data_IF_622641299093
#
_entry.id   IF_622641299093
#
_cell.length_a   1.000
_cell.length_b   1.000
_cell.length_c   1.000
_cell.angle_alpha   90.00
_cell.angle_beta   90.00
_cell.angle_gamma   90.00
#
_symmetry.space_group_name_H-M   'P 1'
#
loop_
_entity.id
_entity.type
_entity.pdbx_description
1 polymer ?
#
# COMPACT_ATOMS: atom_id res chain seq x y z
N UNK A 1 2.35 -2.15 -8.20
CA UNK A 1 1.39 -1.52 -7.81
C UNK A 1 0.40 -2.26 -8.08
N UNK A 2 -0.43 -2.11 -7.47
CA UNK A 2 -1.64 -3.23 -7.43
C UNK A 2 -3.09 -2.15 -7.95
N UNK A 3 -3.84 -2.69 -8.13
CA UNK A 3 -5.36 -1.76 -8.38
C UNK A 3 -5.47 -1.15 -7.26
N UNK A 4 -5.72 -2.07 -6.24
CA UNK A 4 -6.37 -1.28 -5.43
C UNK A 4 -5.30 0.04 -4.69
N UNK A 5 -3.65 0.06 -4.67
CA UNK A 5 -2.88 0.71 -4.46
C UNK A 5 -3.74 2.46 -5.63
N UNK A 6 -3.38 1.92 -6.31
CA UNK A 6 -3.67 2.83 -7.92
C UNK A 6 -5.09 3.43 -7.52
N UNK A 7 -6.12 2.47 -6.92
CA UNK A 7 -7.84 3.14 -6.33
C UNK A 7 -7.82 4.23 -5.49
N UNK A 8 -6.67 3.87 -4.00
CA UNK A 8 -6.61 4.81 -2.96
C UNK A 8 -5.45 5.73 -3.17
N UNK A 9 -4.64 5.78 -3.81
CA UNK A 9 -3.36 6.91 -4.40
C UNK A 9 -4.38 7.75 -4.65
N UNK A 10 -5.58 7.32 -6.05
CA UNK A 10 -6.36 8.20 -6.85
C UNK A 10 -7.18 9.14 -5.73
N UNK A 11 -8.26 7.89 -5.21
CA UNK A 11 -8.71 8.56 -4.20
C UNK A 11 -8.28 9.99 -2.65
N UNK A 12 -6.98 9.43 -2.22
CA UNK A 12 -6.21 10.45 -1.28
C UNK A 12 -5.68 11.79 -2.57
N UNK A 13 -5.41 11.84 -3.46
CA UNK A 13 -5.63 12.60 -3.95
C UNK A 13 -6.65 13.46 -4.33
N UNK A 14 -7.75 13.44 -4.71
CA UNK A 14 -8.64 13.72 -4.29
C UNK A 14 -9.21 14.77 -3.21
N UNK A 15 -9.08 13.90 -2.30
CA UNK A 15 -9.01 14.58 -0.89
C UNK A 15 -8.00 15.56 -0.32
N UNK A 16 -6.77 15.74 -1.36
CA UNK A 16 -6.05 16.79 -1.07
C UNK A 16 -4.68 16.13 -0.66
N UNK A 17 -4.45 15.38 -0.05
CA UNK A 17 -2.99 14.72 0.13
C UNK A 17 -2.16 14.74 -0.75
N UNK A 18 -0.94 15.03 -0.65
CA UNK A 18 0.27 15.16 -1.48
C UNK A 18 1.01 14.53 -1.43
N UNK A 19 2.04 14.06 -2.09
CA UNK A 19 3.20 12.70 -1.93
C UNK A 19 2.24 11.33 -1.85
N UNK A 20 1.65 11.40 -2.45
CA UNK A 20 0.25 9.40 -2.13
C UNK A 20 0.28 8.96 -3.70
N UNK A 21 1.62 9.08 -3.98
CA UNK A 21 1.72 8.13 -5.02
C UNK A 21 1.75 6.88 -4.95
N UNK A 22 1.21 5.74 -6.54
CA UNK A 22 0.64 4.68 -6.18
C UNK A 22 1.70 3.30 -5.42
N UNK A 23 3.06 3.66 -5.96
CA UNK A 23 3.79 2.78 -5.26
C UNK A 23 4.15 3.26 -4.06
N UNK A 24 4.04 4.22 -3.08
CA UNK A 24 3.70 5.17 -2.00
C UNK A 24 2.95 4.45 -1.37
N UNK A 25 1.58 4.03 -1.66
CA UNK A 25 0.35 3.78 -1.17
C UNK A 25 0.61 2.19 -0.49
N UNK A 26 1.16 1.70 -1.93
CA UNK A 26 1.16 0.16 -1.81
C UNK A 26 2.58 0.05 -0.73
N UNK A 27 3.42 0.20 -0.42
CA UNK A 27 4.59 0.65 0.60
C UNK A 27 3.31 0.58 2.26
N UNK A 28 2.84 1.85 1.84
CA UNK A 28 2.41 1.87 3.46
C UNK A 28 0.99 0.76 3.65
N UNK A 29 0.46 0.23 2.63
CA UNK A 29 -0.51 -1.08 2.69
C UNK A 29 -0.09 -2.36 3.36
N UNK A 30 1.34 -2.50 2.97
CA UNK A 30 2.40 -3.69 3.44
C UNK A 30 2.89 -2.76 4.68
N UNK A 31 3.27 -2.02 5.21
CA UNK A 31 3.60 -1.52 6.80
C UNK A 31 2.29 -0.99 7.54
N UNK A 32 1.60 -1.37 7.11
CA UNK A 32 0.03 -1.07 7.94
C UNK A 32 -1.00 -2.59 8.22
N UNK A 33 -0.21 -3.89 7.48
CA UNK A 33 -1.02 -4.94 7.39
C UNK A 33 -2.05 -5.07 6.38
N UNK A 34 -2.51 -4.33 6.11
CA UNK A 34 -3.50 -4.23 4.78
C UNK A 34 -3.24 -5.09 3.84
N UNK A 35 -1.80 -5.65 3.22
CA UNK A 35 -1.33 -6.59 2.36
C UNK A 35 -0.22 -7.46 3.27
N UNK A 36 -0.37 -8.89 3.24
CA UNK A 36 0.73 -9.65 4.04
C UNK A 36 1.82 -10.39 3.07
N UNK A 37 2.66 -9.04 2.77
CA UNK A 37 3.57 -9.37 1.85
C UNK A 37 4.89 -10.17 2.15
N UNK A 38 5.28 -10.65 3.59
CA UNK A 38 6.44 -11.25 3.65
C UNK A 38 6.68 -12.62 3.12
N UNK A 39 7.78 -12.72 2.95
CA UNK A 39 8.42 -13.59 2.25
C UNK A 39 8.03 -14.74 2.84
N UNK A 40 7.46 -15.74 1.79
CA UNK A 40 7.15 -17.29 2.28
C UNK A 40 7.86 -17.89 3.81
N UNK A 41 9.10 -17.63 3.77
CA UNK A 41 9.89 -18.21 4.61
C UNK A 41 10.21 -17.40 6.20
N UNK A 42 9.43 -15.94 6.09
CA UNK A 42 9.84 -15.22 6.83
C UNK A 42 9.05 -15.30 8.13
N UNK A 43 9.81 -15.99 9.56
CA UNK A 43 8.77 -16.32 11.16
C UNK A 43 7.68 -15.33 11.53
N UNK A 44 7.92 -13.68 10.64
CA UNK A 44 6.62 -13.44 10.90
C UNK A 44 5.33 -13.37 9.83
N UNK A 45 5.83 -14.18 8.85
CA UNK A 45 4.55 -14.30 8.34
C UNK A 45 3.55 -15.25 8.56
N UNK A 46 2.46 -14.65 9.13
CA UNK A 46 1.10 -15.45 9.71
C UNK A 46 0.87 -16.44 8.90
#
# INVERSE_FOLDING_TARGET
TTAESDALSKDLKKRGMTFVGSTIIYAYMQAVGLVNDHLADCWCRA
#
